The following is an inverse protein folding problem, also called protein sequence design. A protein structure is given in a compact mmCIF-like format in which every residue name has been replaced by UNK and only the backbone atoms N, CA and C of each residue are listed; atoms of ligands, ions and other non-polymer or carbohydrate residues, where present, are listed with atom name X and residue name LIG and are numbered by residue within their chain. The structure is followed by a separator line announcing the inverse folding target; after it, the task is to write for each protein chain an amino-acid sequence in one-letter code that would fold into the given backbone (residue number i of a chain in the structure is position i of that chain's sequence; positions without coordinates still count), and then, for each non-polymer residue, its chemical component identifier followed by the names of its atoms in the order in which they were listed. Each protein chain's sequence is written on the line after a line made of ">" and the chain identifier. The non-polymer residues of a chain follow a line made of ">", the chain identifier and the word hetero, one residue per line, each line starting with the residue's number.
data_IF_627314806584
#
_entry.id   IF_627314806584
#
_cell.length_a   1.000
_cell.length_b   1.000
_cell.length_c   1.000
_cell.angle_alpha   90.00
_cell.angle_beta   90.00
_cell.angle_gamma   90.00
#
_symmetry.space_group_name_H-M   'P 1'
#
loop_
_entity.id
_entity.type
_entity.pdbx_description
1 polymer ?
#
# COMPACT_ATOMS: atom_id res chain seq x y z
N UNK A 1 -6.32 -20.17 3.38
CA UNK A 1 -5.56 -19.17 4.19
C UNK A 1 -6.54 -17.83 3.77
N UNK A 2 -6.26 -16.51 4.14
CA UNK A 2 -6.59 -15.37 4.19
C UNK A 2 -6.22 -14.45 3.70
N UNK A 3 -5.77 -12.96 2.95
CA UNK A 3 -5.14 -12.24 1.96
C UNK A 3 -6.21 -11.19 2.74
N UNK A 4 -5.95 -9.96 2.92
CA UNK A 4 -6.50 -9.00 3.23
C UNK A 4 -5.82 -7.71 2.14
N UNK A 5 -5.76 -7.22 1.77
CA UNK A 5 -5.70 -5.81 1.19
C UNK A 5 -5.99 -4.39 1.27
N UNK A 6 -5.01 -3.68 1.84
CA UNK A 6 -5.39 -2.15 2.44
C UNK A 6 -4.63 -1.93 1.56
N UNK A 7 -5.39 -0.41 0.90
CA UNK A 7 -4.84 0.16 -0.27
C UNK A 7 -4.37 1.45 0.41
N UNK A 8 -4.00 2.59 -0.84
CA UNK A 8 -3.12 3.79 -0.40
C UNK A 8 -4.02 4.75 -0.67
N UNK A 9 -3.82 6.09 -0.84
CA UNK A 9 -4.16 7.32 -1.37
C UNK A 9 -4.79 6.45 -2.82
N UNK A 10 -6.11 7.53 -3.38
CA UNK A 10 -6.17 8.11 -4.44
C UNK A 10 -7.79 6.78 -5.04
N UNK A 11 -7.67 5.59 -4.28
CA UNK A 11 -8.04 4.68 -4.82
C UNK A 11 -9.68 5.20 -4.75
N UNK A 12 -10.62 4.53 -5.85
CA UNK A 12 -11.97 5.12 -6.16
C UNK A 12 -12.70 4.02 -6.06
N UNK A 13 -12.59 2.48 -6.29
CA UNK A 13 -13.72 1.83 -5.90
C UNK A 13 -12.87 0.64 -5.25
N UNK A 14 -13.81 -0.59 -4.92
CA UNK A 14 -13.12 -1.81 -3.70
C UNK A 14 -12.07 -2.55 -4.88
N UNK A 15 -12.60 -2.81 -6.11
CA UNK A 15 -11.84 -3.50 -6.99
C UNK A 15 -10.67 -3.33 -7.41
N UNK A 16 -9.76 -2.30 -6.79
CA UNK A 16 -8.65 -1.85 -7.02
C UNK A 16 -7.57 -2.88 -7.06
N UNK A 17 -7.81 -4.44 -6.64
CA UNK A 17 -6.84 -5.17 -6.55
C UNK A 17 -6.97 -6.16 -7.70
N UNK A 18 -8.26 -6.33 -7.83
CA UNK A 18 -8.26 -7.49 -8.76
C UNK A 18 -7.83 -7.85 -9.81
N UNK A 19 -7.10 -7.05 -10.53
CA UNK A 19 -6.50 -8.03 -11.92
C UNK A 19 -5.29 -8.33 -10.78
N UNK A 20 -4.46 -7.78 -9.68
CA UNK A 20 -3.18 -8.32 -8.78
C UNK A 20 -3.53 -9.51 -7.89
N UNK A 21 -5.15 -9.52 -7.83
CA UNK A 21 -5.94 -10.75 -6.84
C UNK A 21 -6.10 -12.15 -8.09
N UNK A 22 -6.82 -12.13 -9.26
CA UNK A 22 -6.51 -12.85 -10.59
C UNK A 22 -4.88 -13.46 -10.67
N UNK A 23 -3.84 -12.22 -10.98
CA UNK A 23 -2.68 -12.71 -11.35
C UNK A 23 -1.84 -14.33 -10.47
N UNK A 24 -2.37 -13.53 -8.98
CA UNK A 24 -2.10 -14.17 -7.96
C UNK A 24 -2.76 -15.59 -7.84
N UNK A 25 -4.05 -15.52 -8.21
CA UNK A 25 -5.10 -16.97 -8.10
C UNK A 25 -4.53 -17.83 -9.70
N UNK A 26 -4.10 -17.08 -10.71
CA UNK A 26 -3.22 -17.67 -11.44
C UNK A 26 -2.22 -18.52 -10.98
N UNK A 27 -1.10 -17.40 -10.58
CA UNK A 27 -0.09 -18.28 -10.05
C UNK A 27 -0.15 -19.43 -8.66
N UNK A 28 -1.39 -19.14 -8.42
CA UNK A 28 -1.45 -20.61 -6.69
C UNK A 28 -1.81 -21.62 -7.55
N UNK A 29 -2.80 -21.33 -8.61
CA UNK A 29 -3.17 -22.75 -9.35
C UNK A 29 -2.50 -23.21 -10.06
N UNK A 30 -1.23 -22.19 -10.70
CA UNK A 30 -0.11 -23.07 -11.47
C UNK A 30 1.22 -23.79 -10.57
N UNK A 31 1.19 -23.33 -9.29
CA UNK A 31 1.86 -24.09 -8.54
C UNK A 31 1.21 -25.51 -7.51
N UNK A 32 0.12 -25.84 -7.99
CA UNK A 32 -0.85 -26.90 -7.64
C UNK A 32 -1.43 -27.13 -6.39
N UNK A 33 -1.52 -25.73 -5.26
CA UNK A 33 -1.71 -25.47 -4.34
C UNK A 33 -3.33 -25.88 -3.92
N UNK A 34 -3.72 -26.76 -2.88
CA UNK A 34 -4.86 -27.91 -3.13
C UNK A 34 -5.64 -26.65 -1.81
N UNK A 35 -4.99 -25.69 -1.10
CA UNK A 35 -5.16 -24.72 -0.16
C UNK A 35 -6.36 -23.80 -0.45
N UNK A 36 -7.63 -23.65 -0.18
CA UNK A 36 -8.51 -22.35 -0.54
C UNK A 36 -7.88 -20.76 0.04
N UNK A 37 -7.36 -20.27 -1.02
CA UNK A 37 -7.51 -18.76 -0.91
C UNK A 37 -8.03 -17.64 -0.73
N UNK A 38 -8.89 -17.00 0.19
CA UNK A 38 -9.74 -15.98 0.29
C UNK A 38 -8.93 -14.90 0.13
N UNK A 39 -9.32 -13.73 -0.73
CA UNK A 39 -9.35 -12.61 -0.96
C UNK A 39 -10.11 -11.40 -0.60
N UNK A 40 -9.61 -10.70 0.04
CA UNK A 40 -10.41 -9.31 0.66
C UNK A 40 -10.20 -7.89 0.24
N UNK A 41 -10.30 -7.29 -0.31
CA UNK A 41 -9.97 -5.88 -0.93
C UNK A 41 -10.63 -4.72 -0.42
N UNK A 42 -9.78 -4.45 1.14
CA UNK A 42 -10.47 -3.19 2.05
C UNK A 42 -10.88 -2.17 1.76
N UNK A 43 -11.52 -1.15 1.57
CA UNK A 43 -11.94 0.21 1.15
C UNK A 43 -12.65 1.20 1.83
N UNK A 44 -11.84 2.36 2.03
CA UNK A 44 -12.14 3.30 3.12
C UNK A 44 -11.90 4.51 2.15
N UNK A 45 -11.59 4.71 0.32
CA UNK A 45 -11.75 5.91 0.26
C UNK A 45 -12.58 6.22 -0.17
N UNK A 46 -13.41 5.91 0.07
CA UNK A 46 -15.24 7.31 -0.05
C UNK A 46 -15.21 7.76 1.12
N UNK A 47 -15.19 7.11 2.20
CA UNK A 47 -15.24 7.69 3.94
C UNK A 47 -15.21 9.37 3.91
N UNK A 48 -14.46 9.99 2.94
CA UNK A 48 -14.23 11.55 3.20
C UNK A 48 -13.93 11.90 1.99
N UNK A 49 -14.88 11.61 0.82
CA UNK A 49 -14.85 12.07 -0.61
C UNK A 49 -15.84 13.41 -0.62
N UNK A 50 -16.54 13.85 -0.16
CA UNK A 50 -17.26 14.82 0.13
C UNK A 50 -16.58 16.03 0.85
N UNK A 51 -15.21 15.88 1.44
CA UNK A 51 -14.32 16.64 1.39
C UNK A 51 -13.69 16.87 0.84
N UNK A 52 -13.16 15.93 -0.01
CA UNK A 52 -12.36 16.07 -1.37
C UNK A 52 -12.94 17.30 -1.98
N UNK A 53 -14.60 16.46 -2.20
CA UNK A 53 -15.08 17.85 -3.14
C UNK A 53 -15.34 19.23 -2.65
N UNK A 54 -15.17 19.35 -1.72
CA UNK A 54 -15.67 20.80 -0.74
C UNK A 54 -14.24 21.31 -1.34
N UNK A 55 -13.13 20.65 -1.08
CA UNK A 55 -12.04 21.66 -1.98
C UNK A 55 -11.72 22.32 -3.36
N UNK A 56 -12.71 21.08 -4.20
CA UNK A 56 -12.49 21.79 -5.52
C UNK A 56 -13.90 22.48 -5.74
N UNK A 57 -14.74 22.63 -5.06
CA UNK A 57 -16.27 23.28 -5.11
C UNK A 57 -15.41 25.05 -4.61
N UNK A 58 -14.71 24.63 -3.88
CA UNK A 58 -14.35 26.13 -3.12
C UNK A 58 -12.95 26.82 -4.35
N UNK A 59 -12.35 25.66 -4.96
CA UNK A 59 -11.33 26.27 -6.27
C UNK A 59 -12.23 26.90 -7.37
N UNK A 60 -13.13 26.27 -7.65
CA UNK A 60 -13.95 26.55 -9.09
C UNK A 60 -14.61 27.69 -8.98
N UNK A 61 -15.17 27.79 -7.70
CA UNK A 61 -15.63 29.29 -7.26
C UNK A 61 -14.69 30.78 -7.05
N UNK A 62 -13.69 30.67 -6.59
CA UNK A 62 -13.08 31.80 -6.58
C UNK A 62 -12.27 31.61 -8.03
N UNK A 63 -11.79 30.35 -8.88
CA UNK A 63 -11.70 30.90 -10.05
C UNK A 63 -12.96 31.65 -11.06
N UNK A 64 -13.95 30.95 -11.03
CA UNK A 64 -15.31 31.60 -11.43
C UNK A 64 -15.57 33.04 -10.81
N UNK A 65 -15.36 33.26 -9.58
CA UNK A 65 -15.53 34.81 -9.48
C UNK A 65 -14.33 35.92 -9.78
N UNK A 66 -12.64 35.35 -9.95
CA UNK A 66 -11.79 36.27 -10.45
C UNK A 66 -11.98 36.66 -12.33
N UNK A 67 -13.01 35.48 -12.89
CA UNK A 67 -12.88 35.93 -13.92
C UNK A 67 -14.14 36.46 -14.35
N UNK A 68 -15.21 36.21 -13.52
CA UNK A 68 -16.15 36.87 -13.40
C UNK A 68 -15.95 38.76 -13.17
N UNK A 69 -15.36 39.23 -12.33
CA UNK A 69 -14.62 40.53 -12.14
C UNK A 69 -13.64 40.76 -12.21
N UNK A 70 -12.88 40.02 -13.72
CA UNK A 70 -11.84 40.83 -14.80
C UNK A 70 -12.03 39.85 -16.16
N UNK A 71 -13.06 40.34 -16.73
CA UNK A 71 -13.49 40.25 -18.30
C UNK A 71 -12.22 40.29 -19.52
N UNK A 72 -11.48 41.44 -19.11
CA UNK A 72 -9.97 41.61 -19.54
C UNK A 72 -9.06 40.04 -19.56
N UNK A 73 -9.16 39.13 -19.09
CA UNK A 73 -8.66 37.83 -18.93
C UNK A 73 -9.52 36.34 -18.78
N UNK A 74 -10.26 36.94 -19.56
CA UNK A 74 -11.78 36.03 -19.65
C UNK A 74 -11.35 34.53 -21.16
N UNK A 75 -10.53 35.23 -22.05
CA UNK A 75 -10.08 34.11 -22.51
C UNK A 75 -8.41 33.41 -22.03
N UNK A 76 -8.10 33.72 -21.10
CA UNK A 76 -7.21 33.07 -20.01
C UNK A 76 -7.86 32.46 -18.92
N UNK A 77 -8.76 32.31 -18.07
CA UNK A 77 -9.29 31.70 -17.36
C UNK A 77 -9.17 30.08 -17.52
N UNK A 78 -8.88 29.35 -18.38
CA UNK A 78 -8.85 28.33 -18.18
C UNK A 78 -7.39 27.65 -17.80
N UNK A 79 -6.80 29.03 -18.01
CA UNK A 79 -5.10 28.72 -18.04
C UNK A 79 -4.42 29.64 -17.09
N UNK A 80 -5.58 30.39 -16.09
CA UNK A 80 -4.78 31.34 -14.53
C UNK A 80 -4.54 30.58 -13.40
N UNK A 81 -5.10 29.37 -13.89
CA UNK A 81 -4.72 28.03 -12.33
C UNK A 81 -3.93 27.20 -13.51
N UNK A 82 -2.82 27.14 -13.26
CA UNK A 82 -1.96 26.34 -14.45
C UNK A 82 -1.82 24.64 -13.46
N UNK A 83 -1.83 24.13 -14.29
CA UNK A 83 -1.97 22.78 -13.84
C UNK A 83 -3.29 22.03 -13.13
N UNK A 84 -4.64 23.04 -13.04
CA UNK A 84 -5.56 22.09 -11.82
C UNK A 84 -6.06 20.90 -12.20
N UNK A 85 -6.20 20.45 -13.18
CA UNK A 85 -6.17 19.00 -13.40
C UNK A 85 -5.45 18.22 -12.51
N UNK A 86 -3.86 18.76 -12.68
CA UNK A 86 -2.88 17.60 -12.09
C UNK A 86 -2.86 18.03 -10.82
N UNK A 87 -3.19 19.25 -10.67
CA UNK A 87 -3.36 19.22 -8.89
C UNK A 87 -4.78 19.28 -7.75
N UNK A 88 -6.16 18.85 -8.78
CA UNK A 88 -6.74 17.93 -8.14
C UNK A 88 -6.12 16.65 -8.50
N UNK A 89 -5.89 16.16 -9.29
CA UNK A 89 -5.15 14.82 -9.00
C UNK A 89 -3.97 13.96 -8.24
N UNK A 90 -3.46 14.99 -7.82
CA UNK A 90 -2.00 14.74 -6.97
C UNK A 90 -2.29 15.21 -5.56
N UNK A 91 -3.17 16.38 -5.65
CA UNK A 91 -3.05 16.94 -4.32
C UNK A 91 -4.14 16.53 -3.66
N UNK A 92 -5.34 16.40 -4.44
CA UNK A 92 -6.78 16.15 -3.91
C UNK A 92 -6.90 14.64 -3.37
N UNK A 93 -6.26 14.21 -3.86
CA UNK A 93 -6.26 12.51 -4.27
C UNK A 93 -5.35 11.80 -3.42
N UNK A 94 -3.40 12.41 -3.58
CA UNK A 94 -2.76 11.78 -2.66
C UNK A 94 -2.64 12.29 -1.88
N UNK A 95 -2.46 13.79 -1.90
CA UNK A 95 -1.95 14.61 -0.05
C UNK A 95 -3.00 14.14 0.16
N UNK A 96 -4.37 14.82 -0.51
CA UNK A 96 -5.63 15.04 0.42
C UNK A 96 -6.09 13.56 1.06
N UNK A 97 -5.71 12.42 0.86
CA UNK A 97 -5.77 11.10 1.26
C UNK A 97 -4.83 11.10 2.73
N UNK A 98 -3.69 11.26 2.16
CA UNK A 98 -2.49 11.14 3.54
C UNK A 98 -3.12 12.50 4.34
N UNK A 99 -3.11 13.37 4.44
CA UNK A 99 -3.56 14.65 5.26
C UNK A 99 -4.82 14.56 6.04
N UNK A 100 -5.76 13.62 5.28
CA UNK A 100 -7.00 12.94 5.82
C UNK A 100 -6.57 12.09 6.94
N UNK A 101 -5.72 11.35 6.54
CA UNK A 101 -5.59 9.87 7.42
C UNK A 101 -4.47 10.42 8.63
N UNK A 102 -3.84 11.56 8.60
CA UNK A 102 -3.32 12.27 9.24
C UNK A 102 -4.07 12.99 10.78
N UNK A 103 -5.10 13.38 10.84
CA UNK A 103 -6.10 13.94 11.45
C UNK A 103 -6.81 13.25 12.56
N UNK A 104 -6.22 13.00 13.80
CA UNK A 104 -5.94 12.11 14.52
C UNK A 104 -7.99 11.30 14.54
N UNK A 105 -9.12 12.18 14.55
CA UNK A 105 -10.38 11.78 14.08
C UNK A 105 -10.34 11.23 13.01
N UNK A 106 -10.20 11.60 12.32
CA UNK A 106 -10.37 10.44 10.26
C UNK A 106 -9.53 9.26 10.16
N UNK A 107 -8.00 9.46 11.46
CA UNK A 107 -7.69 8.52 10.89
C UNK A 107 -8.15 7.29 11.75
N UNK A 108 -8.76 7.53 12.58
CA UNK A 108 -9.15 6.44 13.76
C UNK A 108 -10.66 6.27 13.00
N UNK A 109 -11.17 6.65 12.21
CA UNK A 109 -12.68 6.11 11.28
C UNK A 109 -12.07 5.59 10.55
N UNK A 110 -10.76 5.37 9.55
CA UNK A 110 -10.62 4.54 8.64
C UNK A 110 -9.97 3.67 9.43
N UNK A 111 -9.32 3.85 10.42
CA UNK A 111 -9.09 2.26 11.03
C UNK A 111 -10.28 1.47 11.36
N UNK A 112 -10.88 2.26 12.28
CA UNK A 112 -12.74 1.77 12.15
C UNK A 112 -13.32 0.49 10.90
N UNK A 113 -13.48 1.72 9.88
CA UNK A 113 -14.01 0.74 8.61
C UNK A 113 -12.87 -0.13 8.24
N UNK A 114 -11.59 -0.44 8.51
CA UNK A 114 -10.79 -1.71 8.18
C UNK A 114 -11.20 -2.79 8.99
N UNK A 115 -11.15 -1.99 10.18
CA UNK A 115 -11.54 -3.07 11.11
C UNK A 115 -12.64 -3.81 11.47
N UNK A 116 -13.81 -2.83 10.75
CA UNK A 116 -14.91 -3.75 10.64
C UNK A 116 -15.59 -4.87 9.23
N UNK A 117 -14.29 -4.12 8.22
CA UNK A 117 -14.21 -5.44 7.15
C UNK A 117 -13.59 -6.34 7.26
N UNK A 118 -12.31 -6.24 7.84
CA UNK A 118 -11.44 -7.13 8.41
C UNK A 118 -12.37 -8.53 9.52
N UNK A 119 -13.12 -7.87 10.42
CA UNK A 119 -14.22 -9.07 11.31
C UNK A 119 -14.84 -9.00 10.59
N UNK A 120 -15.30 -8.70 9.41
CA UNK A 120 -16.19 -9.76 8.45
C UNK A 120 -15.98 -10.42 8.08
N UNK A 121 -15.13 -10.43 7.28
CA UNK A 121 -13.75 -11.15 6.31
C UNK A 121 -13.65 -12.01 7.03
N UNK A 122 -12.96 -12.53 8.37
CA UNK A 122 -13.09 -13.65 9.28
C UNK A 122 -14.02 -14.19 9.71
N UNK A 123 -15.29 -13.60 9.62
CA UNK A 123 -16.55 -14.29 9.96
C UNK A 123 -17.35 -14.85 8.99
N UNK A 124 -16.97 -14.39 7.49
CA UNK A 124 -17.24 -15.19 6.58
C UNK A 124 -16.04 -16.58 6.44
N UNK A 125 -15.42 -17.00 6.78
CA UNK A 125 -14.77 -17.35 6.63
C UNK A 125 -13.57 -18.95 8.14
N UNK A 126 -14.42 -18.76 8.89
CA UNK A 126 -13.88 -18.77 10.41
C UNK A 126 -13.26 -20.35 10.50
N UNK A 127 -13.00 -21.19 9.39
CA UNK A 127 -12.21 -22.54 9.32
C UNK A 127 -10.77 -21.99 8.91
N UNK A 128 -10.21 -20.73 8.59
CA UNK A 128 -9.34 -20.12 8.32
C UNK A 128 -8.45 -19.82 9.42
N UNK A 129 -6.98 -20.38 9.20
CA UNK A 129 -6.48 -20.27 10.60
C UNK A 129 -4.79 -18.86 10.47
N UNK A 130 -4.51 -18.78 9.50
CA UNK A 130 -3.56 -17.73 8.69
C UNK A 130 -3.99 -16.71 7.89
N UNK A 131 -3.80 -15.49 8.35
CA UNK A 131 -4.26 -13.99 7.56
C UNK A 131 -2.59 -13.44 6.67
N UNK A 132 -2.62 -13.05 5.67
CA UNK A 132 -1.46 -12.64 5.42
C UNK A 132 -2.33 -10.72 4.98
N UNK A 133 -1.76 -10.09 5.13
CA UNK A 133 -1.45 -8.85 4.70
C UNK A 133 -1.00 -8.38 3.61
N UNK A 134 -1.62 -7.72 2.33
CA UNK A 134 -1.11 -6.89 1.42
C UNK A 134 -1.12 -5.63 1.32
N UNK A 135 -0.38 -4.62 1.29
CA UNK A 135 0.02 -3.26 1.81
C UNK A 135 0.54 -1.92 0.61
N UNK A 136 -0.58 -1.11 -0.01
CA UNK A 136 -0.30 -0.24 -0.64
C UNK A 136 -0.17 0.98 -0.27
N UNK A 137 1.12 1.97 -0.54
CA UNK A 137 1.52 3.02 -0.53
C UNK A 137 1.10 3.40 1.16
N UNK A 138 -0.13 4.67 0.98
CA UNK A 138 -0.36 4.97 2.25
C UNK A 138 -0.95 3.21 3.35
N UNK A 139 -1.72 2.78 2.33
CA UNK A 139 -2.12 1.30 3.04
C UNK A 139 -1.12 0.54 4.13
N UNK A 140 0.46 1.01 3.60
CA UNK A 140 1.30 0.32 4.26
C UNK A 140 1.94 0.86 5.90
N UNK A 141 1.55 2.48 5.23
CA UNK A 141 1.13 3.18 7.11
C UNK A 141 0.56 2.61 8.07
N UNK A 142 -1.14 2.47 7.10
CA UNK A 142 -2.38 2.42 7.77
C UNK A 142 -2.24 1.04 8.53
N UNK A 143 -1.64 0.44 7.77
CA UNK A 143 -1.10 -0.89 8.22
C UNK A 143 -0.46 -1.47 9.66
N UNK A 144 1.00 -0.39 9.43
CA UNK A 144 2.38 -0.15 10.53
C UNK A 144 1.44 0.65 11.53
N UNK A 145 0.34 1.51 11.83
CA UNK A 145 -0.41 1.66 12.76
C UNK A 145 -1.34 0.63 13.41
N UNK A 146 -1.72 -0.19 12.56
CA UNK A 146 -3.08 -1.26 12.89
C UNK A 146 -2.05 -2.32 13.93
N UNK A 147 -0.85 -2.69 13.69
CA UNK A 147 -0.42 -3.83 13.95
C UNK A 147 0.70 -3.17 15.10
N UNK A 148 1.64 -2.07 14.79
CA UNK A 148 2.91 -1.88 15.81
C UNK A 148 3.14 -0.72 16.73
N UNK A 149 2.20 0.65 16.13
CA UNK A 149 2.33 1.68 16.82
C UNK A 149 1.57 1.59 17.82
N UNK A 150 2.30 2.58 18.72
CA UNK A 150 1.96 2.44 20.08
C UNK A 150 1.80 3.65 20.75
N UNK A 151 1.60 4.81 19.58
CA UNK A 151 0.92 6.09 19.83
C UNK A 151 -0.12 6.77 19.96
N UNK A 152 -1.03 5.71 19.47
CA UNK A 152 -2.42 5.46 19.41
C UNK A 152 -3.40 5.68 20.74
N UNK A 153 -4.26 6.24 20.42
CA UNK A 153 -5.30 6.41 21.85
C UNK A 153 -5.66 4.91 22.12
N UNK A 154 -5.65 4.83 23.25
CA UNK A 154 -5.91 3.45 24.09
C UNK A 154 -7.43 2.61 23.63
N UNK A 155 -8.32 3.61 23.32
CA UNK A 155 -9.56 3.31 22.47
C UNK A 155 -9.39 3.08 20.61
N UNK A 156 -8.70 2.71 20.67
CA UNK A 156 -7.94 2.88 19.07
C UNK A 156 -8.33 1.82 18.28
N UNK A 157 -9.33 1.58 17.18
CA UNK A 157 -10.00 0.15 16.64
C UNK A 157 -8.19 -0.57 16.28
N UNK A 158 -7.17 0.25 16.38
CA UNK A 158 -5.98 -0.55 15.98
C UNK A 158 -5.37 -1.85 17.42
N UNK A 159 -5.64 -1.53 18.48
CA UNK A 159 -5.63 -2.25 19.53
C UNK A 159 -6.96 -3.40 19.24
N UNK A 160 -8.03 -3.25 19.36
CA UNK A 160 -8.73 -4.18 18.98
C UNK A 160 -8.71 -5.16 17.55
N UNK A 161 -8.20 -4.78 16.60
CA UNK A 161 -7.71 -5.75 15.42
C UNK A 161 -6.22 -6.14 16.09
N UNK A 162 -5.50 -5.72 16.97
CA UNK A 162 -4.50 -6.91 17.69
C UNK A 162 -5.18 -7.87 18.29
N UNK A 163 -5.67 -7.99 19.17
CA UNK A 163 -6.77 -8.68 19.88
C UNK A 163 -7.19 -9.74 18.87
N UNK A 164 -7.42 -9.69 17.74
CA UNK A 164 -8.01 -10.48 16.92
C UNK A 164 -7.09 -11.41 16.33
N UNK A 165 -5.79 -10.69 15.40
CA UNK A 165 -4.76 -11.40 15.45
C UNK A 165 -3.98 -12.34 16.95
N UNK A 166 -4.91 -12.57 17.99
CA UNK A 166 -4.57 -13.29 18.93
C UNK A 166 -5.26 -14.51 18.29
N UNK A 167 -6.07 -14.14 17.64
CA UNK A 167 -7.12 -15.57 17.50
C UNK A 167 -6.34 -16.15 16.21
N UNK A 168 -6.06 -15.56 15.16
CA UNK A 168 -5.83 -16.29 13.69
C UNK A 168 -4.70 -15.56 13.71
N UNK A 169 -3.58 -16.65 13.08
CA UNK A 169 -2.05 -16.34 12.81
C UNK A 169 -1.63 -14.91 11.54
N UNK A 170 -1.25 -14.05 12.27
CA UNK A 170 -0.86 -13.05 11.19
C UNK A 170 0.78 -14.06 10.44
N UNK A 171 0.54 -14.94 9.17
CA UNK A 171 1.57 -15.44 8.55
C UNK A 171 2.60 -14.20 7.37
N UNK A 172 1.69 -13.61 6.97
CA UNK A 172 3.12 -12.59 5.93
C UNK A 172 1.96 -11.18 6.11
N UNK A 173 3.62 -10.47 5.73
CA UNK A 173 2.77 -9.13 5.13
C UNK A 173 3.83 -8.88 3.44
N UNK A 174 2.79 -8.42 2.85
CA UNK A 174 3.51 -7.98 1.73
C UNK A 174 3.15 -6.13 1.25
N UNK A 175 4.37 -5.37 1.41
CA UNK A 175 3.83 -4.02 1.23
C UNK A 175 4.20 -3.49 0.01
N UNK A 176 3.56 -2.67 -1.07
CA UNK A 176 4.03 -2.32 -1.89
C UNK A 176 4.07 -1.14 -2.16
N UNK A 177 4.99 -0.36 -3.18
CA UNK A 177 5.03 1.22 -2.81
C UNK A 177 5.67 1.96 -1.68
N UNK A 178 5.95 0.97 -0.70
CA UNK A 178 5.97 1.27 0.87
C UNK A 178 6.48 2.83 0.95
N UNK A 179 5.88 3.70 1.46
CA UNK A 179 6.77 5.28 2.35
C UNK A 179 7.35 5.23 3.25
N UNK A 180 7.15 3.51 4.32
CA UNK A 180 7.58 4.16 5.31
C UNK A 180 9.00 4.32 6.11
N UNK A 181 9.99 3.99 5.29
CA UNK A 181 11.22 4.78 5.22
C UNK A 181 11.06 6.11 5.38
N UNK A 182 10.81 6.60 4.69
CA UNK A 182 10.03 8.05 4.19
C UNK A 182 9.17 8.96 5.40
N UNK A 183 8.52 8.12 6.03
CA UNK A 183 7.16 8.40 6.90
C UNK A 183 8.61 8.11 8.49
N UNK A 184 9.27 7.33 8.81
CA UNK A 184 10.52 7.80 9.95
C UNK A 184 10.70 8.78 10.24
N UNK A 185 11.20 9.38 8.97
CA UNK A 185 11.69 10.98 8.75
C UNK A 185 10.62 12.28 9.68
N UNK A 186 9.40 11.94 8.76
CA UNK A 186 8.60 12.77 9.97
C UNK A 186 7.89 12.15 11.00
N UNK A 187 7.81 10.59 11.47
CA UNK A 187 6.88 10.40 12.37
C UNK A 187 7.79 9.60 13.92
N UNK A 188 8.65 9.66 13.26
CA UNK A 188 9.79 8.92 13.77
C UNK A 188 9.40 7.47 14.14
N UNK A 189 8.95 6.74 13.53
CA UNK A 189 8.26 5.24 13.27
C UNK A 189 9.57 4.31 14.19
N UNK A 190 9.01 4.01 15.21
CA UNK A 190 10.50 3.17 15.87
C UNK A 190 9.26 1.37 15.43
N UNK A 191 10.75 1.12 14.91
CA UNK A 191 10.57 -0.25 13.72
C UNK A 191 11.13 -1.59 15.54
N UNK A 192 11.28 -0.78 16.65
CA UNK A 192 11.62 -1.78 17.48
C UNK A 192 10.31 -2.53 17.85
N UNK A 193 9.21 -2.02 17.46
CA UNK A 193 7.73 -2.46 17.95
C UNK A 193 7.92 -3.83 17.02
N UNK A 194 8.31 -4.36 16.00
CA UNK A 194 8.22 -5.34 15.64
C UNK A 194 8.65 -6.50 16.72
N UNK A 195 9.74 -6.58 16.95
CA UNK A 195 10.15 -7.60 18.15
C UNK A 195 9.36 -7.74 19.57
N UNK A 196 8.95 -6.78 19.71
CA UNK A 196 7.23 -6.81 20.94
C UNK A 196 5.90 -7.23 20.34
N UNK A 197 5.99 -7.52 19.34
CA UNK A 197 5.15 -7.96 18.44
C UNK A 197 5.09 -9.63 18.28
N UNK A 198 6.25 -9.86 17.82
CA UNK A 198 6.99 -11.16 17.65
C UNK A 198 6.96 -11.97 19.10
N UNK A 199 7.56 -11.28 19.87
CA UNK A 199 7.80 -12.05 21.16
C UNK A 199 6.44 -12.30 22.18
N UNK A 200 4.71 -12.11 21.42
CA UNK A 200 3.87 -12.87 21.92
C UNK A 200 4.39 -14.45 21.45
N UNK A 201 3.30 -14.85 22.85
CA UNK A 201 3.25 -16.40 22.58
C UNK A 201 2.11 -17.10 21.27
N UNK A 202 2.69 -17.64 19.91
CA UNK A 202 1.74 -18.23 19.64
C UNK A 202 1.26 -19.50 19.98
N UNK A 203 -0.07 -20.01 19.25
CA UNK A 203 -0.72 -21.45 18.98
C UNK A 203 0.05 -22.10 18.32
N UNK A 204 0.59 -22.72 18.71
CA UNK A 204 1.79 -23.98 18.14
C UNK A 204 1.63 -24.30 16.73
N UNK A 205 0.76 -24.47 15.96
CA UNK A 205 0.42 -24.77 15.08
C UNK A 205 0.43 -24.94 13.59
N UNK A 206 1.51 -24.17 12.52
CA UNK A 206 2.35 -24.14 12.04
C UNK A 206 4.01 -24.38 11.66
N UNK A 207 4.04 -25.32 10.73
CA UNK A 207 5.41 -25.70 10.34
C UNK A 207 6.53 -24.54 9.64
N UNK A 208 6.12 -23.15 9.69
CA UNK A 208 6.30 -22.10 8.90
C UNK A 208 8.25 -22.29 9.82
N UNK A 209 8.70 -21.73 8.53
CA UNK A 209 10.07 -21.09 9.21
C UNK A 209 10.15 -20.53 9.61
N UNK A 210 9.27 -19.52 9.69
CA UNK A 210 9.14 -18.63 10.81
C UNK A 210 7.97 -17.78 11.28
N UNK A 211 7.79 -16.96 12.30
CA UNK A 211 6.63 -16.51 13.15
C UNK A 211 6.44 -15.47 12.04
N UNK A 212 7.37 -14.33 11.13
CA UNK A 212 6.74 -13.44 9.92
C UNK A 212 7.36 -13.68 9.22
N UNK A 213 7.07 -13.34 7.99
CA UNK A 213 7.14 -12.88 6.66
C UNK A 213 6.83 -11.77 6.36
N UNK A 214 8.11 -10.92 5.69
CA UNK A 214 7.78 -9.02 5.16
C UNK A 214 8.36 -9.09 4.10
N UNK A 215 7.49 -8.92 3.17
CA UNK A 215 8.35 -8.68 1.70
C UNK A 215 8.16 -7.36 1.80
N UNK A 216 8.90 -6.80 0.97
CA UNK A 216 8.45 -5.30 0.70
C UNK A 216 9.09 -4.96 -0.90
N UNK A 217 7.95 -4.93 -1.89
CA UNK A 217 7.66 -4.95 -3.16
C UNK A 217 8.26 -3.42 -3.70
N UNK A 218 9.12 -3.22 -4.49
CA UNK A 218 9.48 -1.71 -4.57
C UNK A 218 9.83 -1.91 -6.27
N UNK A 219 8.76 -0.77 -7.23
CA UNK A 219 9.01 -0.59 -8.59
C UNK A 219 10.63 0.49 -8.48
N UNK A 220 10.92 0.69 -9.23
CA UNK A 220 12.19 1.04 -9.69
C UNK A 220 12.07 2.47 -9.49
N UNK A 221 11.21 2.53 -10.48
CA UNK A 221 10.38 4.15 -10.79
C UNK A 221 9.88 5.05 -9.67
N UNK A 222 9.20 4.36 -8.71
CA UNK A 222 8.35 4.72 -7.26
C UNK A 222 9.07 5.45 -6.74
N UNK A 223 8.81 6.58 -6.78
CA UNK A 223 9.07 7.76 -5.66
C UNK A 223 9.17 7.80 -4.54
N UNK A 224 7.56 7.10 -3.66
CA UNK A 224 7.92 6.68 -2.90
C UNK A 224 7.86 5.64 -1.68
N UNK A 225 8.74 4.55 -2.86
CA UNK A 225 8.85 3.40 -2.16
C UNK A 225 10.22 3.23 -2.22
N UNK A 226 10.52 2.98 -1.03
CA UNK A 226 11.86 3.01 -0.34
C UNK A 226 12.32 1.36 0.34
N UNK A 227 13.68 0.90 0.12
CA UNK A 227 14.12 -0.41 0.86
C UNK A 227 14.06 0.27 2.21
N UNK A 228 13.22 -1.07 2.80
CA UNK A 228 13.74 -0.95 4.70
C UNK A 228 14.72 -1.98 5.10
N UNK A 229 15.15 -2.25 4.54
CA UNK A 229 16.55 -3.52 5.10
C UNK A 229 17.14 -3.19 6.58
N UNK A 230 17.82 -1.82 5.49
CA UNK A 230 18.54 -1.41 6.95
C UNK A 230 17.72 -0.60 7.77
N UNK A 231 16.90 -0.29 7.75
CA UNK A 231 16.18 0.30 8.72
C UNK A 231 15.56 -0.29 9.51
N UNK A 232 15.08 -2.32 9.17
CA UNK A 232 14.91 -3.27 10.14
C UNK A 232 15.81 -4.27 10.28
N UNK A 233 17.16 -4.15 10.48
CA UNK A 233 17.76 -4.47 10.41
C UNK A 233 18.07 -5.30 11.84
N UNK A 234 18.02 -4.50 12.86
CA UNK A 234 18.22 -5.21 14.12
C UNK A 234 16.78 -6.02 14.57
N UNK A 235 16.04 -5.93 14.09
CA UNK A 235 14.65 -6.74 13.91
C UNK A 235 14.46 -8.07 13.92
N UNK A 236 15.55 -8.25 12.44
CA UNK A 236 15.72 -9.61 11.48
C UNK A 236 15.88 -10.40 12.21
N UNK A 237 15.23 -11.82 12.62
CA UNK A 237 15.69 -12.79 13.84
C UNK A 237 15.36 -14.21 12.96
N UNK A 238 15.66 -15.02 13.87
CA UNK A 238 14.87 -16.22 13.21
C UNK A 238 13.30 -16.31 13.40
N UNK A 239 12.83 -15.75 13.90
CA UNK A 239 11.48 -14.87 13.84
C UNK A 239 10.90 -14.30 12.52
N UNK A 240 11.04 -13.82 12.04
CA UNK A 240 11.29 -12.23 11.38
C UNK A 240 12.48 -12.78 10.01
N UNK A 241 11.31 -13.63 8.60
CA UNK A 241 11.66 -13.14 7.05
C UNK A 241 11.68 -11.87 6.42
N UNK A 242 12.47 -10.89 6.03
CA UNK A 242 12.63 -9.81 5.63
C UNK A 242 13.29 -9.87 4.24
N UNK A 243 12.54 -9.67 3.34
CA UNK A 243 13.57 -9.06 2.18
C UNK A 243 12.74 -7.83 1.31
N UNK A 244 13.60 -6.90 1.22
CA UNK A 244 13.07 -5.87 -0.30
C UNK A 244 13.22 -6.55 -1.36
N UNK A 245 12.08 -6.68 -2.23
CA UNK A 245 12.27 -7.31 -3.43
C UNK A 245 11.86 -5.78 -4.56
N UNK A 246 12.55 -6.29 -5.54
CA UNK A 246 12.15 -5.18 -6.85
C UNK A 246 11.37 -5.15 -8.23
N UNK A 247 10.65 -4.49 -8.28
CA UNK A 247 10.21 -4.54 -9.70
C UNK A 247 10.98 -3.31 -10.95
N UNK A 248 12.38 -4.04 -11.33
CA UNK A 248 12.89 -3.15 -12.11
C UNK A 248 12.42 -3.53 -13.92
N UNK A 249 11.58 -2.50 -14.10
CA UNK A 249 10.57 -2.06 -15.19
C UNK A 249 10.96 -0.72 -15.33
N UNK A 250 10.83 -0.06 -16.54
CA UNK A 250 9.82 1.11 -16.69
C UNK A 250 8.81 1.21 -16.62
N UNK A 251 8.44 2.63 -15.78
CA UNK A 251 7.17 2.61 -15.60
C UNK A 251 6.28 2.85 -16.96
N UNK A 252 6.64 3.27 -17.80
CA UNK A 252 6.00 4.08 -19.03
C UNK A 252 6.79 4.06 -20.15
N UNK A 253 6.59 4.22 -21.47
CA UNK A 253 8.12 4.02 -22.21
C UNK A 253 7.93 5.44 -22.38
N UNK A 254 7.18 6.52 -21.87
CA UNK A 254 8.06 8.07 -21.99
C UNK A 254 9.23 8.10 -21.07
N UNK A 255 9.21 7.07 -19.79
CA UNK A 255 10.56 7.56 -19.03
C UNK A 255 11.65 7.21 -19.96
N UNK A 256 11.18 5.68 -20.63
CA UNK A 256 12.71 5.03 -20.84
C UNK A 256 13.22 5.66 -21.90
N UNK A 257 12.24 6.32 -22.64
CA UNK A 257 12.69 7.25 -23.72
C UNK A 257 13.25 9.13 -23.42
N UNK A 258 12.72 9.34 -22.14
CA UNK A 258 13.65 10.36 -21.22
C UNK A 258 15.20 10.08 -21.19
N UNK A 259 15.37 8.81 -20.42
CA UNK A 259 16.01 8.67 -19.98
C UNK A 259 17.45 8.28 -21.33
N UNK A 260 16.77 7.44 -22.26
CA UNK A 260 17.69 7.47 -23.17
C UNK A 260 18.65 8.63 -23.40
N UNK A 261 17.88 9.89 -23.40
CA UNK A 261 17.63 11.38 -23.43
C UNK A 261 19.01 12.07 -22.36
N UNK A 262 19.04 11.27 -21.45
CA UNK A 262 19.80 11.67 -20.27
C UNK A 262 18.90 13.11 -19.64
N UNK A 263 17.65 12.83 -19.90
CA UNK A 263 16.59 13.44 -19.03
C UNK A 263 15.40 12.97 -18.04
N UNK A 264 17.13 12.88 -16.98
CA UNK A 264 16.27 12.01 -15.35
C UNK A 264 15.29 12.86 -14.83
N UNK A 265 15.40 13.76 -14.46
CA UNK A 265 14.10 14.62 -14.01
C UNK A 265 12.63 14.45 -14.44
N UNK A 266 13.00 14.95 -15.81
CA UNK A 266 11.46 14.32 -16.67
C UNK A 266 11.31 13.19 -16.75
N UNK A 267 12.24 12.44 -16.90
CA UNK A 267 11.43 10.96 -16.65
C UNK A 267 11.30 10.53 -15.79
N UNK A 268 11.81 10.80 -14.23
CA UNK A 268 11.32 10.92 -12.74
C UNK A 268 9.83 11.51 -12.82
N UNK A 269 9.81 12.43 -13.08
CA UNK A 269 8.12 12.47 -13.53
C UNK A 269 7.27 12.61 -14.07
N UNK A 270 7.25 11.88 -15.17
CA UNK A 270 6.56 11.54 -15.47
C UNK A 270 5.86 9.66 -15.35
N UNK A 271 7.11 8.89 -14.66
CA UNK A 271 7.10 7.51 -14.68
C UNK A 271 6.57 7.92 -13.07
N UNK A 272 6.68 8.73 -12.29
CA UNK A 272 6.37 8.27 -10.50
C UNK A 272 4.73 8.07 -10.53
N UNK A 273 3.60 8.45 -11.03
CA UNK A 273 2.34 8.46 -10.64
C UNK A 273 2.28 6.32 -11.40
N UNK A 274 2.45 6.59 -12.72
CA UNK A 274 2.69 5.18 -13.31
C UNK A 274 3.23 3.70 -12.62
N UNK A 275 4.53 3.84 -12.14
CA UNK A 275 4.81 3.34 -11.23
C UNK A 275 4.25 2.76 -9.88
N UNK A 276 3.98 4.03 -9.30
CA UNK A 276 3.61 3.84 -7.63
C UNK A 276 2.20 2.50 -8.17
N UNK A 277 1.08 2.97 -8.93
CA UNK A 277 -0.41 2.21 -9.59
C UNK A 277 0.31 0.72 -10.03
N UNK A 278 1.28 0.82 -11.05
CA UNK A 278 1.81 -0.23 -11.69
C UNK A 278 1.41 -2.15 -11.47
N UNK A 279 1.97 -2.14 -9.68
CA UNK A 279 2.02 -3.25 -9.26
C UNK A 279 0.46 -4.15 -8.83
N UNK A 280 -0.74 -2.91 -9.77
CA UNK A 280 -2.16 -3.59 -9.56
C UNK A 280 -2.31 -3.99 -11.36
N UNK A 281 -1.41 -3.54 -11.91
CA UNK A 281 -2.35 -3.17 -13.66
C UNK A 281 -1.95 -5.14 -14.13
N UNK A 282 -2.74 -5.06 -15.51
CA UNK A 282 -2.71 -6.48 -15.92
C UNK A 282 -1.35 -6.09 -16.86
N UNK A 283 0.17 -6.01 -16.48
CA UNK A 283 1.35 -6.02 -17.20
C UNK A 283 2.26 -6.99 -16.68
N UNK A 284 3.34 -6.75 -17.18
CA UNK A 284 4.71 -7.01 -17.19
C UNK A 284 4.89 -7.26 -15.11
N UNK A 285 4.53 -5.52 -14.85
CA UNK A 285 4.58 -4.98 -13.28
C UNK A 285 3.82 -5.89 -12.22
N UNK A 286 2.97 -5.90 -12.78
CA UNK A 286 1.55 -6.61 -11.91
C UNK A 286 1.85 -8.22 -12.20
N UNK A 287 2.09 -8.70 -13.21
CA UNK A 287 2.54 -10.48 -12.83
C UNK A 287 3.67 -10.44 -12.58
N UNK A 288 5.02 -9.81 -12.16
CA UNK A 288 5.96 -10.06 -11.21
C UNK A 288 5.40 -10.24 -9.92
N UNK A 289 4.58 -8.75 -9.66
CA UNK A 289 4.60 -8.59 -8.35
C UNK A 289 3.47 -9.75 -7.79
N UNK A 290 2.43 -10.42 -8.55
CA UNK A 290 1.86 -11.56 -8.21
C UNK A 290 2.45 -12.50 -8.19
N UNK A 291 3.70 -12.87 -9.11
CA UNK A 291 4.93 -13.70 -8.21
C UNK A 291 5.09 -13.98 -7.15
N UNK A 292 5.70 -12.59 -7.05
CA UNK A 292 6.22 -12.14 -5.37
C UNK A 292 5.35 -12.28 -4.54
N UNK A 293 4.15 -11.93 -4.47
CA UNK A 293 3.30 -12.14 -3.91
C UNK A 293 2.81 -13.76 -3.65
N UNK A 294 2.58 -14.50 -4.35
CA UNK A 294 2.49 -16.17 -4.51
C UNK A 294 3.44 -16.90 -3.82
N UNK A 295 5.11 -16.59 -3.86
CA UNK A 295 6.28 -16.70 -3.15
C UNK A 295 6.15 -16.75 -1.51
N UNK A 296 5.73 -14.91 -1.15
CA UNK A 296 5.48 -14.83 -0.14
C UNK A 296 4.45 -15.60 0.48
N UNK A 297 2.92 -15.88 0.21
CA UNK A 297 1.66 -16.74 0.93
C UNK A 297 2.51 -18.06 0.74
N UNK A 298 3.36 -18.66 0.09
CA UNK A 298 3.61 -20.44 0.20
C UNK A 298 4.77 -20.38 0.52
N UNK A 299 5.19 -19.69 1.42
CA UNK A 299 6.65 -19.49 2.44
C UNK A 299 7.84 -19.82 1.71
N UNK A 300 7.68 -19.68 0.68
CA UNK A 300 9.02 -19.77 -0.73
C UNK A 300 9.86 -19.18 -0.42
N UNK A 301 10.56 -18.94 1.46
CA UNK A 301 11.81 -17.99 1.20
C UNK A 301 12.85 -18.15 0.50
N UNK A 302 13.11 -19.23 0.10
CA UNK A 302 14.48 -20.01 -0.69
C UNK A 302 14.50 -18.79 -1.89
N UNK A 303 12.96 -18.96 -2.52
CA UNK A 303 13.12 -18.45 -3.74
C UNK A 303 13.15 -16.93 -3.52
N UNK A 304 12.71 -16.40 -3.08
CA UNK A 304 12.78 -14.90 -2.45
C UNK A 304 13.93 -14.37 -2.37
N UNK A 305 15.01 -14.83 -1.60
CA UNK A 305 16.25 -14.58 -1.46
C UNK A 305 16.75 -14.90 -2.79
N UNK A 306 17.03 -15.88 -3.10
CA UNK A 306 17.67 -16.06 -4.76
C UNK A 306 17.02 -15.41 -5.90
N UNK A 307 16.30 -14.64 -5.98
CA UNK A 307 15.54 -14.18 -6.93
C UNK A 307 16.45 -12.77 -6.94
N UNK A 308 17.11 -13.11 -8.21
CA UNK A 308 18.23 -11.77 -8.37
C UNK A 308 17.51 -11.21 -9.54
N UNK A 309 17.36 -9.81 -8.55
CA UNK A 309 16.81 -8.15 -9.71
C UNK A 309 17.58 -8.11 -10.90
N UNK A 310 17.53 -8.82 -11.81
CA UNK A 310 18.16 -8.59 -13.23
C UNK A 310 17.11 -7.64 -14.14
N UNK A 311 17.70 -6.46 -14.17
CA UNK A 311 17.12 -6.05 -15.41
C UNK A 311 16.69 -6.77 -17.19
N UNK A 312 15.47 -7.04 -17.75
CA UNK A 312 15.44 -6.74 -19.14
C UNK A 312 15.97 -6.44 -19.77
#
# INVERSE_FOLDING_TARGET
>A
MLVFFIHGVGTKNASYADHLIRNTKSELFRQCTEQPVNFYSSFWGNLFNNKKHQVVEYLDKDISRFCTNHPEYEDYCSRIYRYKQRREKLINNFLGDFLIYQNPKRGKMIRSAILEQFNQFLKDHPESQEIHFVAHSLGSFILWDLLFSDDLDSNDPAYLLREKLDQIELASITTLGSPLLFLKQMFDLDFSAIATHLAKPKKANLESSCKLRWVNVIHSSDLVAYPLHAAIEKEISSELFFCDQYVWEYANPTEQTLLYLDRVDLAMVVAAEDAHSAYFYDNSDGAITAKILTQNLLDETKKLRERCVHPR
#
